data_IF_583063842061
#
_entry.id   IF_583063842061
#
_cell.length_a   1.000
_cell.length_b   1.000
_cell.length_c   1.000
_cell.angle_alpha   90.00
_cell.angle_beta   90.00
_cell.angle_gamma   90.00
#
_symmetry.space_group_name_H-M   'P 1'
#
loop_
_entity.id
_entity.type
_entity.pdbx_description
1 polymer ?
#
# COMPACT_ATOMS: atom_id res chain seq x y z
N UNK A 1 18.82 28.43 1.90
CA UNK A 1 17.44 27.63 2.02
C UNK A 1 16.86 28.90 2.14
N UNK A 2 16.27 30.05 1.49
CA UNK A 2 15.10 31.11 1.99
C UNK A 2 13.90 30.52 2.06
N UNK A 3 13.69 31.12 3.90
CA UNK A 3 12.45 30.55 3.95
C UNK A 3 11.33 31.17 3.36
N UNK A 4 10.46 30.20 2.84
CA UNK A 4 9.37 30.42 2.01
C UNK A 4 8.49 31.21 3.24
N UNK A 5 7.53 32.35 2.89
CA UNK A 5 6.70 32.77 3.86
C UNK A 5 5.70 31.42 4.49
N UNK A 6 5.77 31.08 5.01
CA UNK A 6 4.96 29.97 5.69
C UNK A 6 3.12 30.52 6.01
N UNK A 7 2.30 29.97 5.03
CA UNK A 7 0.99 30.21 4.95
C UNK A 7 0.64 30.23 6.28
N UNK A 8 0.09 30.69 7.46
CA UNK A 8 -0.67 30.44 8.58
C UNK A 8 -1.43 29.16 8.31
N UNK A 9 -0.82 28.23 9.02
CA UNK A 9 -1.78 26.89 8.96
C UNK A 9 -2.75 27.40 10.01
N UNK A 10 -4.26 26.91 9.42
CA UNK A 10 -4.88 27.25 9.54
C UNK A 10 -5.55 25.95 9.19
N UNK A 11 -6.65 25.02 10.40
CA UNK A 11 -7.28 23.86 9.96
C UNK A 11 -8.14 23.89 8.38
N UNK A 12 -8.22 25.05 8.07
CA UNK A 12 -9.17 25.22 6.56
C UNK A 12 -7.71 24.94 5.37
N UNK A 13 -6.54 25.17 5.26
CA UNK A 13 -5.48 25.37 4.89
C UNK A 13 -5.53 23.64 3.32
N UNK A 14 -6.81 22.53 3.79
CA UNK A 14 -6.45 21.36 3.02
C UNK A 14 -7.58 21.20 2.79
N UNK A 15 -8.66 22.12 3.06
CA UNK A 15 -10.08 22.02 2.70
C UNK A 15 -10.42 21.82 1.19
N UNK A 16 -10.85 20.96 0.38
CA UNK A 16 -10.66 20.96 -0.35
C UNK A 16 -12.18 21.67 -1.40
N UNK A 17 -11.86 21.84 -2.69
CA UNK A 17 -13.10 22.81 -3.18
C UNK A 17 -13.22 21.61 -3.87
N UNK A 18 -14.35 21.21 -3.87
CA UNK A 18 -15.38 19.72 -5.15
C UNK A 18 -15.84 19.96 -5.95
N UNK A 19 -14.88 20.58 -6.83
CA UNK A 19 -15.01 20.94 -8.53
C UNK A 19 -15.52 20.32 -9.35
N UNK A 20 -15.21 18.73 -9.23
CA UNK A 20 -15.20 18.10 -10.40
C UNK A 20 -15.72 16.17 -9.79
N UNK A 21 -16.78 16.71 -8.61
CA UNK A 21 -17.72 15.27 -8.22
C UNK A 21 -17.04 15.44 -6.89
N UNK A 22 -17.87 14.21 -6.41
CA UNK A 22 -17.76 13.87 -4.80
C UNK A 22 -17.61 12.10 -4.20
N UNK A 23 -16.68 12.29 -3.52
CA UNK A 23 -16.46 10.87 -3.51
C UNK A 23 -17.65 9.87 -3.53
N UNK A 24 -17.25 8.49 -3.86
CA UNK A 24 -18.77 7.79 -3.66
C UNK A 24 -18.88 7.48 -2.31
N UNK A 25 -20.53 7.71 -2.11
CA UNK A 25 -21.54 7.37 -1.01
C UNK A 25 -21.59 8.42 -0.58
N UNK A 26 -21.50 9.29 -1.17
CA UNK A 26 -21.85 10.85 -1.01
C UNK A 26 -22.35 11.61 -2.45
N UNK A 27 -23.47 11.78 -2.23
CA UNK A 27 -24.84 12.94 -3.50
C UNK A 27 -24.66 14.20 -3.43
N UNK A 28 -24.23 14.84 -2.24
CA UNK A 28 -24.47 16.06 -2.22
C UNK A 28 -23.32 16.58 -0.81
N UNK A 29 -22.65 17.92 -1.42
CA UNK A 29 -21.87 18.68 0.06
C UNK A 29 -22.63 18.50 1.34
N UNK A 30 -23.57 18.55 1.28
CA UNK A 30 -24.20 18.89 2.59
C UNK A 30 -24.25 17.37 3.20
N UNK A 31 -24.47 15.82 2.36
CA UNK A 31 -24.60 14.81 2.89
C UNK A 31 -22.66 14.75 3.17
N UNK A 32 -21.71 15.03 2.65
CA UNK A 32 -20.66 15.02 2.72
C UNK A 32 -20.13 15.36 4.56
N UNK A 33 -20.70 16.61 4.35
CA UNK A 33 -20.39 17.65 5.87
C UNK A 33 -21.71 17.43 7.32
N UNK A 34 -22.83 17.48 6.58
CA UNK A 34 -24.07 17.52 7.80
C UNK A 34 -24.51 16.35 7.81
N UNK A 35 -24.86 15.85 7.10
CA UNK A 35 -25.93 14.04 6.63
C UNK A 35 -25.19 13.25 6.15
N UNK A 36 -23.41 12.74 6.95
CA UNK A 36 -23.07 11.45 6.41
C UNK A 36 -23.54 10.15 6.79
N UNK A 37 -23.81 9.78 5.66
CA UNK A 37 -23.76 8.15 5.66
C UNK A 37 -23.10 7.05 6.67
N UNK A 38 -24.16 6.55 7.60
CA UNK A 38 -23.12 6.38 8.83
C UNK A 38 -22.79 4.63 8.50
N UNK A 39 -21.94 4.36 9.38
CA UNK A 39 -21.53 3.09 8.93
C UNK A 39 -22.52 1.86 9.82
N UNK A 40 -22.32 1.04 8.80
CA UNK A 40 -23.48 -0.09 8.64
C UNK A 40 -23.47 -0.72 10.41
N UNK A 41 -24.31 -1.57 10.83
CA UNK A 41 -24.27 -2.40 12.32
C UNK A 41 -23.50 -3.16 12.03
N UNK A 42 -22.79 -4.06 12.64
CA UNK A 42 -22.25 -5.53 12.35
C UNK A 42 -22.94 -6.55 12.01
N UNK A 43 -22.80 -7.12 11.21
CA UNK A 43 -23.60 -8.55 10.79
C UNK A 43 -23.47 -9.01 11.33
N UNK A 44 -24.63 -9.95 12.04
CA UNK A 44 -24.80 -10.86 12.58
C UNK A 44 -24.32 -12.43 12.22
N UNK A 45 -23.82 -13.14 12.89
CA UNK A 45 -23.15 -14.40 12.13
C UNK A 45 -24.18 -15.31 12.29
N UNK A 46 -24.94 -15.58 10.94
CA UNK A 46 -25.73 -16.83 10.75
C UNK A 46 -25.50 -17.98 10.89
N UNK A 47 -24.62 -18.48 11.31
CA UNK A 47 -23.40 -19.67 11.80
C UNK A 47 -21.83 -19.72 12.31
N UNK A 48 -21.95 -20.86 13.13
CA UNK A 48 -20.04 -20.97 13.59
C UNK A 48 -19.31 -20.70 12.18
N UNK A 49 -17.95 -20.05 12.24
CA UNK A 49 -17.24 -20.24 11.14
C UNK A 49 -16.73 -21.53 11.01
N UNK A 50 -16.61 -22.04 9.88
CA UNK A 50 -16.07 -22.97 9.22
C UNK A 50 -14.39 -23.66 9.37
N UNK A 51 -14.29 -24.48 10.30
CA UNK A 51 -13.00 -24.20 10.71
C UNK A 51 -11.90 -24.49 9.43
N UNK A 52 -10.49 -23.65 9.66
CA UNK A 52 -9.93 -24.71 8.60
C UNK A 52 -9.52 -25.81 7.53
N UNK A 53 -9.15 -25.99 6.90
CA UNK A 53 -8.71 -27.52 6.20
C UNK A 53 -7.68 -27.91 7.37
N UNK A 54 -7.60 -29.02 7.90
CA UNK A 54 -6.09 -29.95 8.82
C UNK A 54 -4.84 -29.43 7.43
N UNK A 55 -3.55 -29.34 7.44
CA UNK A 55 -2.57 -29.63 7.01
C UNK A 55 -2.28 -30.38 6.35
N UNK A 56 -2.65 -31.39 6.37
CA UNK A 56 -2.68 -33.06 5.80
C UNK A 56 -3.83 -33.05 4.54
N UNK A 57 -4.82 -32.17 4.72
CA UNK A 57 -5.92 -31.83 3.21
C UNK A 57 -5.76 -30.82 2.59
N UNK A 58 -4.88 -29.98 2.81
CA UNK A 58 -4.64 -28.73 2.08
C UNK A 58 -3.93 -29.08 1.12
N UNK A 59 -4.71 -29.36 -0.36
CA UNK A 59 -3.89 -30.13 -1.57
C UNK A 59 -4.70 -29.58 -2.62
N UNK A 60 -3.96 -28.80 -3.87
CA UNK A 60 -4.38 -28.28 -4.92
C UNK A 60 -4.86 -26.64 -4.86
N UNK A 61 -6.15 -26.87 -5.19
CA UNK A 61 -7.12 -25.73 -4.38
C UNK A 61 -7.68 -25.48 -3.98
N UNK A 62 -7.26 -25.32 -2.48
CA UNK A 62 -7.48 -25.27 -1.16
C UNK A 62 -8.45 -24.35 -0.64
N UNK A 63 -7.31 -23.10 -1.27
CA UNK A 63 -7.79 -21.50 -0.58
C UNK A 63 -9.20 -21.41 -0.93
N UNK A 64 -9.37 -20.99 -2.60
CA UNK A 64 -10.33 -21.02 -3.59
C UNK A 64 -11.68 -21.67 -2.99
N UNK A 65 -11.71 -22.51 -3.04
CA UNK A 65 -12.33 -23.81 -2.47
C UNK A 65 -12.96 -23.55 -0.86
N UNK A 66 -11.99 -23.26 -0.21
CA UNK A 66 -12.38 -22.83 1.66
C UNK A 66 -12.76 -21.66 1.07
N UNK A 67 -12.53 -20.75 0.68
CA UNK A 67 -12.91 -19.46 0.53
C UNK A 67 -14.41 -19.06 -0.11
N UNK A 68 -14.95 -20.17 -0.94
CA UNK A 68 -16.00 -19.88 -1.17
C UNK A 68 -17.09 -20.72 -0.85
N UNK A 69 -16.48 -21.13 0.26
CA UNK A 69 -17.51 -21.79 1.59
C UNK A 69 -18.37 -20.29 2.33
N UNK A 70 -17.47 -19.45 2.53
CA UNK A 70 -17.68 -18.45 3.52
C UNK A 70 -18.64 -17.46 2.95
N UNK A 71 -19.17 -16.86 3.56
CA UNK A 71 -20.30 -15.62 3.29
C UNK A 71 -19.64 -14.24 4.04
N UNK A 72 -18.74 -13.66 2.62
CA UNK A 72 -18.51 -12.38 2.16
C UNK A 72 -19.19 -11.33 3.63
N UNK A 73 -20.35 -11.36 3.72
CA UNK A 73 -21.06 -9.91 4.43
C UNK A 73 -20.45 -10.62 6.08
N UNK A 74 -20.56 -11.66 6.83
CA UNK A 74 -20.87 -12.37 8.01
C UNK A 74 -18.91 -12.77 8.24
N UNK A 75 -18.42 -13.34 7.28
CA UNK A 75 -17.42 -14.20 7.61
C UNK A 75 -15.99 -13.35 6.61
N UNK A 76 -16.48 -11.66 6.61
CA UNK A 76 -15.14 -11.01 5.93
C UNK A 76 -13.78 -11.47 6.46
N UNK A 77 -13.69 -10.93 8.14
CA UNK A 77 -12.03 -11.28 8.62
C UNK A 77 -11.96 -12.72 8.27
N UNK A 78 -12.34 -13.94 8.13
CA UNK A 78 -11.78 -14.89 8.04
C UNK A 78 -10.69 -14.95 5.99
N UNK A 79 -12.52 -14.50 5.09
CA UNK A 79 -12.04 -14.35 4.30
C UNK A 79 -10.45 -13.27 3.85
N UNK A 80 -10.30 -12.26 4.34
CA UNK A 80 -9.26 -11.11 4.00
C UNK A 80 -8.18 -11.47 4.54
N UNK A 81 -7.86 -12.09 6.34
CA UNK A 81 -7.31 -13.40 6.49
C UNK A 81 -6.34 -14.24 5.80
N UNK A 82 -7.31 -15.17 5.29
CA UNK A 82 -6.70 -16.54 3.96
C UNK A 82 -6.61 -15.73 2.80
N UNK A 83 -6.63 -14.61 2.75
CA UNK A 83 -6.21 -14.19 1.50
C UNK A 83 -5.10 -13.42 1.61
N UNK A 84 -4.89 -12.44 2.54
CA UNK A 84 -3.51 -11.77 2.70
C UNK A 84 -2.64 -13.13 3.43
N UNK A 85 -3.11 -14.05 4.12
CA UNK A 85 -1.58 -14.79 4.77
C UNK A 85 -1.34 -15.85 3.69
N UNK A 86 -2.18 -16.16 3.00
CA UNK A 86 -1.62 -17.49 2.11
C UNK A 86 -1.54 -16.86 0.23
N UNK A 87 -2.00 -16.14 0.31
CA UNK A 87 -1.70 -15.59 -1.25
C UNK A 87 -0.29 -14.41 -1.61
N UNK A 88 -0.42 -13.66 -0.33
CA UNK A 88 0.61 -12.41 -0.40
C UNK A 88 2.21 -13.26 -0.32
N UNK A 89 3.05 -12.35 -0.32
CA UNK A 89 4.65 -12.14 -0.44
C UNK A 89 4.67 -11.19 0.47
N UNK A 90 5.82 -10.73 1.10
CA UNK A 90 6.40 -9.51 1.64
C UNK A 90 6.78 -8.50 0.30
N UNK A 91 7.74 -8.94 -0.70
CA UNK A 91 7.73 -7.87 -2.07
C UNK A 91 6.71 -7.76 -2.25
N UNK A 92 5.43 -8.34 -2.47
CA UNK A 92 4.37 -8.20 -3.07
C UNK A 92 3.49 -6.78 -2.48
N UNK A 93 3.76 -7.23 -1.12
CA UNK A 93 3.14 -5.93 0.23
C UNK A 93 3.88 -4.85 -0.10
N UNK A 94 5.25 -4.71 0.14
CA UNK A 94 6.36 -3.75 -0.47
C UNK A 94 5.64 -2.87 -1.51
N UNK A 95 5.66 -3.71 -2.70
CA UNK A 95 5.57 -3.09 -3.78
C UNK A 95 3.94 -2.46 -3.63
N UNK A 96 2.89 -2.53 -2.82
CA UNK A 96 1.44 -2.51 -2.65
C UNK A 96 1.30 -1.33 -1.92
N UNK A 97 2.24 -1.48 -0.44
CA UNK A 97 2.52 -0.25 0.42
C UNK A 97 2.87 0.70 -0.24
N UNK A 98 4.40 1.25 -1.18
CA UNK A 98 5.31 2.14 -2.07
C UNK A 98 4.38 2.70 -2.79
N UNK A 99 3.37 1.65 -3.59
CA UNK A 99 2.92 2.30 -4.36
C UNK A 99 1.26 2.84 -4.00
N UNK A 100 0.33 2.17 -3.14
CA UNK A 100 -0.80 2.76 -2.48
C UNK A 100 0.09 4.45 -1.51
N UNK A 101 1.17 4.41 -0.96
CA UNK A 101 1.52 5.48 -0.45
C UNK A 101 2.13 6.79 -1.31
N UNK A 102 2.12 6.76 -2.68
CA UNK A 102 2.81 7.39 -3.96
C UNK A 102 1.55 8.07 -4.34
N UNK A 103 0.12 7.34 -3.85
CA UNK A 103 -0.98 7.59 -4.30
C UNK A 103 -1.73 8.33 -3.59
N UNK A 104 -1.67 8.12 -1.85
CA UNK A 104 -1.94 8.97 -0.82
C UNK A 104 -1.44 10.46 -0.62
N UNK A 105 0.34 10.31 -1.16
CA UNK A 105 0.58 11.80 -0.99
C UNK A 105 0.60 12.50 -2.26
N UNK A 106 -0.66 12.39 -3.24
CA UNK A 106 -0.69 13.01 -4.64
C UNK A 106 -1.91 14.42 -3.97
N UNK A 107 -2.24 13.99 -2.78
CA UNK A 107 -3.45 15.20 -2.07
C UNK A 107 -2.31 15.93 -1.18
N UNK A 108 -2.98 17.09 -0.81
CA UNK A 108 -2.11 18.30 -0.37
C UNK A 108 -2.38 18.10 1.39
N UNK A 109 -3.09 17.28 1.72
CA UNK A 109 -3.15 16.72 3.32
C UNK A 109 -2.06 15.77 2.94
N UNK A 110 -2.18 14.42 2.26
CA UNK A 110 -1.56 13.41 2.13
C UNK A 110 0.06 13.69 2.06
N UNK A 111 0.49 14.54 1.22
CA UNK A 111 1.89 15.34 1.17
C UNK A 111 2.17 15.77 2.27
N UNK A 112 1.34 16.65 2.88
CA UNK A 112 1.94 17.56 4.33
C UNK A 112 2.45 16.21 5.25
N UNK A 113 0.94 15.63 5.82
CA UNK A 113 1.06 14.31 6.75
C UNK A 113 2.06 13.85 6.48
N UNK A 114 2.85 13.16 5.82
CA UNK A 114 3.57 11.83 5.69
C UNK A 114 5.07 12.64 5.17
N UNK A 115 5.19 14.28 4.66
CA UNK A 115 6.68 14.37 4.43
C UNK A 115 7.54 15.08 5.94
N UNK A 116 8.65 14.84 5.62
CA UNK A 116 9.90 15.07 6.59
C UNK A 116 10.09 14.05 8.05
N UNK A 117 8.90 13.51 7.71
CA UNK A 117 8.69 11.91 8.93
C UNK A 117 9.66 11.07 8.59
N UNK A 118 9.42 9.24 9.36
CA UNK A 118 10.57 9.09 9.12
C UNK A 118 10.65 8.13 7.21
N UNK A 119 9.73 8.44 7.01
CA UNK A 119 9.95 8.13 5.39
C UNK A 119 11.00 8.46 4.56
N UNK A 120 11.27 9.57 5.07
CA UNK A 120 13.03 10.37 4.57
C UNK A 120 14.05 9.95 5.59
N UNK A 121 13.97 9.93 7.05
CA UNK A 121 15.02 9.66 7.81
C UNK A 121 15.01 8.00 8.06
N UNK A 122 14.05 7.41 8.26
CA UNK A 122 14.07 5.88 8.63
C UNK A 122 13.12 5.00 7.97
N UNK A 123 13.45 4.91 6.67
CA UNK A 123 12.40 4.05 5.89
C UNK A 123 11.85 2.88 5.96
N UNK A 124 12.95 2.23 6.16
CA UNK A 124 12.77 1.20 6.51
C UNK A 124 11.74 0.57 7.94
N UNK A 125 12.04 1.41 8.93
CA UNK A 125 11.18 1.46 10.35
C UNK A 125 10.20 1.90 9.63
N UNK A 126 9.72 2.90 8.98
CA UNK A 126 8.27 3.06 8.82
C UNK A 126 7.58 2.16 7.89
N UNK A 127 8.04 1.21 6.90
CA UNK A 127 7.57 0.34 6.21
C UNK A 127 7.30 -0.57 7.50
N UNK A 128 8.10 -1.34 7.95
CA UNK A 128 8.30 -2.75 9.05
C UNK A 128 7.06 -2.00 10.28
N UNK A 129 7.46 -1.03 10.68
CA UNK A 129 6.03 -0.42 11.64
C UNK A 129 4.47 -1.05 11.03
N UNK A 130 4.53 -0.21 9.85
CA UNK A 130 2.79 -0.20 8.75
C UNK A 130 2.71 -1.61 8.52
N UNK A 131 3.63 -2.24 8.30
CA UNK A 131 3.20 -3.93 8.16
C UNK A 131 2.50 -4.55 9.05
N UNK A 132 3.63 -4.39 10.31
CA UNK A 132 3.43 -4.75 11.61
C UNK A 132 1.79 -4.11 11.88
N UNK A 133 1.32 -2.66 11.61
CA UNK A 133 0.18 -2.38 12.01
C UNK A 133 -1.20 -3.10 11.17
N UNK A 134 -0.80 -3.51 9.83
CA UNK A 134 -1.95 -4.11 8.94
C UNK A 134 -2.05 -5.53 8.85
N UNK A 135 -0.87 -6.30 9.15
CA UNK A 135 -0.84 -7.54 9.63
C UNK A 135 -1.40 -7.68 10.67
N UNK A 136 -1.51 -7.27 11.61
CA UNK A 136 -1.97 -7.39 12.83
C UNK A 136 -3.79 -7.47 12.94
N UNK A 137 -4.14 -6.15 12.17
CA UNK A 137 -5.34 -6.28 12.14
C UNK A 137 -5.76 -7.10 11.29
N UNK A 138 -5.22 -7.55 10.41
CA UNK A 138 -5.73 -8.83 9.38
C UNK A 138 -5.96 -10.24 9.92
N UNK A 139 -4.57 -10.39 11.28
CA UNK A 139 -4.38 -11.66 11.93
C UNK A 139 -5.81 -11.83 13.22
N UNK A 140 -5.92 -10.74 13.57
CA UNK A 140 -6.86 -10.96 14.56
C UNK A 140 -8.54 -10.03 14.22
N UNK A 141 -8.79 -9.57 13.31
CA UNK A 141 -9.87 -9.43 12.82
C UNK A 141 -9.91 -7.42 12.47
N UNK A 142 -10.85 -6.85 12.06
CA UNK A 142 -11.48 -5.65 11.69
C UNK A 142 -11.82 -5.19 12.77
N UNK A 143 -12.34 -5.69 14.00
CA UNK A 143 -13.22 -5.30 15.18
C UNK A 143 -12.74 -6.09 16.61
N UNK A 144 -11.35 -7.11 16.35
CA UNK A 144 -11.68 -6.97 17.63
C UNK A 144 -10.75 -6.45 18.73
N UNK A 145 -10.80 -6.48 19.83
CA UNK A 145 -9.90 -5.69 21.17
C UNK A 145 -8.81 -5.51 20.84
N UNK A 146 -8.00 -6.54 20.24
CA UNK A 146 -6.64 -6.41 19.97
C UNK A 146 -6.42 -5.44 19.04
N UNK A 147 -7.40 -5.56 17.93
CA UNK A 147 -7.25 -4.61 16.97
C UNK A 147 -7.64 -2.91 17.19
N UNK A 148 -8.64 -2.92 17.82
CA UNK A 148 -9.04 -1.62 18.76
C UNK A 148 -7.71 -1.04 19.49
N UNK A 149 -7.29 -1.80 19.96
CA UNK A 149 -5.96 -1.40 20.36
C UNK A 149 -5.01 -1.10 19.88
N UNK A 150 -4.76 -1.87 19.01
CA UNK A 150 -3.63 -0.99 18.09
C UNK A 150 -4.28 0.04 17.40
N UNK A 151 -5.29 -0.42 16.62
CA UNK A 151 -5.78 1.51 15.95
C UNK A 151 -5.60 2.72 17.22
N UNK A 152 -5.71 2.61 18.19
CA UNK A 152 -5.64 3.70 19.24
C UNK A 152 -4.01 3.91 19.07
N UNK A 153 -2.87 3.48 19.24
CA UNK A 153 -1.68 3.66 18.90
C UNK A 153 -1.95 4.36 17.44
N UNK A 154 -2.24 4.08 16.59
CA UNK A 154 -1.87 5.47 15.09
C UNK A 154 -3.20 6.28 15.24
N UNK A 155 -4.26 5.98 15.90
CA UNK A 155 -5.16 7.55 16.73
C UNK A 155 -3.89 8.48 17.21
N UNK A 156 -3.27 7.90 18.05
CA UNK A 156 -2.18 9.09 18.80
C UNK A 156 -1.22 9.55 17.72
N UNK A 157 -1.09 8.65 16.81
CA UNK A 157 0.26 9.37 15.97
C UNK A 157 -0.67 10.58 15.09
N UNK A 158 -1.38 9.91 14.21
CA UNK A 158 -2.35 10.92 13.56
C UNK A 158 -2.39 12.27 14.66
N UNK A 159 -2.79 12.33 15.62
CA UNK A 159 -2.81 13.42 17.14
C UNK A 159 -2.01 14.08 16.86
N UNK A 160 -0.95 13.43 16.75
CA UNK A 160 0.38 14.52 16.57
C UNK A 160 0.98 14.96 15.14
N UNK A 161 0.31 14.05 14.49
CA UNK A 161 0.50 14.44 12.99
C UNK A 161 -0.64 16.40 13.23
N UNK A 162 -1.34 16.26 13.44
CA UNK A 162 -3.02 17.57 13.19
C UNK A 162 -1.89 18.25 14.10
N UNK A 163 -1.01 18.35 15.13
CA UNK A 163 -0.37 19.35 15.74
C UNK A 163 0.63 19.79 14.49
N UNK A 164 1.14 19.39 13.66
CA UNK A 164 2.00 19.72 12.78
C UNK A 164 1.47 20.50 11.34
N UNK A 165 0.37 19.64 10.83
CA UNK A 165 -0.78 19.96 9.94
C UNK A 165 -2.23 19.98 10.09
N UNK A 166 -2.11 20.66 10.54
CA UNK A 166 -3.49 21.07 11.06
C UNK A 166 -4.53 21.07 9.74
N UNK A 167 -5.90 20.47 9.96
CA UNK A 167 -6.36 20.09 8.68
C UNK A 167 -6.71 18.71 8.04
N UNK A 168 -5.40 18.27 8.06
CA UNK A 168 -5.05 17.05 7.76
C UNK A 168 -6.15 15.74 8.35
N UNK A 169 -6.80 14.67 7.39
CA UNK A 169 -7.51 14.06 7.64
C UNK A 169 -8.66 14.24 8.24
N UNK A 170 -9.27 15.48 7.66
CA UNK A 170 -10.68 16.47 8.30
C UNK A 170 -11.73 15.61 7.62
N UNK A 171 -11.29 14.92 6.33
CA UNK A 171 -12.68 14.03 5.90
C UNK A 171 -12.43 12.78 6.15
N UNK A 172 -13.41 12.03 6.27
CA UNK A 172 -13.17 10.24 6.47
C UNK A 172 -11.98 10.11 5.69
N UNK A 173 -12.72 10.33 4.48
CA UNK A 173 -12.36 9.58 3.02
C UNK A 173 -10.46 9.92 2.69
N UNK A 174 -10.11 10.77 3.49
CA UNK A 174 -8.49 11.10 3.61
C UNK A 174 -7.54 10.06 4.41
N UNK A 175 -8.47 9.38 5.11
CA UNK A 175 -7.56 8.11 5.77
C UNK A 175 -8.34 6.59 5.73
N UNK A 176 -9.44 6.75 4.89
CA UNK A 176 -10.17 5.51 4.07
C UNK A 176 -9.27 5.01 2.81
N UNK A 177 -8.99 5.99 2.49
CA UNK A 177 -8.28 6.10 1.26
C UNK A 177 -6.86 5.25 0.94
N UNK A 178 -6.39 4.97 2.40
CA UNK A 178 -5.47 3.92 2.62
C UNK A 178 -5.66 2.28 2.76
N UNK A 179 -7.29 2.09 2.77
CA UNK A 179 -7.61 0.92 3.04
C UNK A 179 -7.97 0.76 1.32
N UNK A 180 -8.54 1.62 0.94
CA UNK A 180 -9.40 1.54 -0.17
C UNK A 180 -8.71 1.03 -1.70
N UNK A 181 -7.83 1.82 -1.49
CA UNK A 181 -6.88 1.60 -2.70
C UNK A 181 -5.62 0.66 -1.80
N UNK A 182 -5.44 0.08 -1.34
CA UNK A 182 -4.89 -0.99 -0.76
C UNK A 182 -5.81 -2.14 -1.19
N UNK A 183 -7.09 -2.41 -1.07
CA UNK A 183 -7.92 -3.41 -1.27
C UNK A 183 -7.91 -3.83 -2.65
N UNK A 184 -7.92 -2.05 -3.47
CA UNK A 184 -8.30 -2.56 -5.02
C UNK A 184 -6.71 -3.09 -5.77
N UNK A 185 -5.90 -2.78 -4.71
CA UNK A 185 -4.33 -2.34 -5.71
C UNK A 185 -3.78 -3.89 -6.26
N UNK A 186 -4.27 -5.35 -5.64
CA UNK A 186 -4.00 -6.53 -6.38
C UNK A 186 -4.89 -6.74 -7.65
N UNK A 187 -6.24 -6.14 -7.91
CA UNK A 187 -6.80 -6.22 -9.00
C UNK A 187 -6.29 -5.27 -10.61
N UNK A 188 -5.40 -4.05 -9.39
CA UNK A 188 -4.95 -3.22 -10.42
C UNK A 188 -3.79 -3.82 -11.26
N UNK A 189 -3.06 -4.67 -10.45
CA UNK A 189 -1.85 -4.92 -11.10
C UNK A 189 -2.49 -6.45 -11.81
N UNK A 190 -2.99 -7.33 -11.67
CA UNK A 190 -3.39 -7.91 -12.24
C UNK A 190 -4.25 -7.71 -13.64
N UNK A 191 -4.95 -6.47 -13.67
CA UNK A 191 -5.57 -6.04 -14.85
C UNK A 191 -4.01 -5.18 -15.65
N UNK A 192 -3.35 -5.08 -15.13
CA UNK A 192 -1.79 -4.02 -15.82
C UNK A 192 -1.03 -5.27 -16.45
N UNK A 193 -0.99 -6.57 -16.08
CA UNK A 193 -0.35 -7.24 -16.73
C UNK A 193 -1.23 -8.33 -17.36
N UNK A 194 -2.32 -7.97 -17.74
CA UNK A 194 -3.10 -8.75 -17.95
C UNK A 194 -3.43 -10.76 -17.75
N UNK A 195 -3.28 -10.44 -16.59
CA UNK A 195 -3.68 -11.69 -15.54
C UNK A 195 -4.79 -12.93 -16.48
N UNK A 196 -4.64 -13.63 -16.35
CA UNK A 196 -5.71 -14.82 -17.35
C UNK A 196 -7.03 -14.60 -15.45
N UNK A 197 -6.34 -14.46 -14.37
CA UNK A 197 -7.16 -15.05 -13.22
C UNK A 197 -7.55 -14.03 -12.89
N UNK A 198 -8.45 -12.97 -12.69
CA UNK A 198 -9.13 -12.15 -11.69
C UNK A 198 -9.22 -11.97 -10.36
N UNK A 199 -8.83 -11.23 -9.32
CA UNK A 199 -9.08 -11.59 -7.88
C UNK A 199 -10.28 -12.21 -7.32
N UNK A 200 -10.18 -13.26 -6.41
CA UNK A 200 -11.42 -14.08 -6.30
C UNK A 200 -12.76 -13.10 -6.03
N UNK A 201 -14.25 -13.40 -6.16
CA UNK A 201 -14.99 -12.83 -5.83
C UNK A 201 -15.76 -12.53 -4.50
N UNK A 202 -15.37 -13.13 -3.96
CA UNK A 202 -15.73 -13.53 -2.40
C UNK A 202 -14.57 -12.59 -1.43
N UNK A 203 -13.62 -12.64 -2.25
CA UNK A 203 -12.47 -11.63 -1.73
C UNK A 203 -12.66 -10.43 -1.96
N UNK A 204 -13.65 -9.74 -3.18
CA UNK A 204 -13.82 -8.88 -3.68
C UNK A 204 -14.93 -7.86 -2.96
N UNK A 205 -15.85 -9.23 -2.41
CA UNK A 205 -17.30 -9.24 -2.00
C UNK A 205 -17.04 -8.51 -0.39
N UNK A 206 -16.08 -9.11 0.52
CA UNK A 206 -15.83 -8.95 1.67
C UNK A 206 -14.66 -7.84 2.12
N UNK A 207 -14.24 -7.17 1.21
CA UNK A 207 -13.70 -6.14 1.39
C UNK A 207 -14.05 -4.60 1.88
N UNK A 208 -15.20 -4.51 1.71
CA UNK A 208 -16.54 -3.28 1.81
C UNK A 208 -17.17 -3.46 2.89
N UNK A 209 -16.77 -4.55 3.97
CA UNK A 209 -17.10 -5.13 4.99
C UNK A 209 -16.29 -5.04 5.99
N UNK A 210 -14.71 -5.17 5.60
CA UNK A 210 -13.91 -5.50 6.16
C UNK A 210 -13.32 -4.32 6.38
N UNK A 211 -13.24 -3.46 5.50
CA UNK A 211 -12.72 -2.34 5.74
C UNK A 211 -13.45 -0.97 6.42
N UNK A 212 -14.82 -1.09 6.40
CA UNK A 212 -16.08 -0.04 7.11
C UNK A 212 -15.63 -0.39 8.54
N UNK A 213 -15.92 -1.65 8.76
CA UNK A 213 -15.66 -2.21 10.42
C UNK A 213 -13.86 -1.49 11.28
N UNK A 214 -12.79 -1.50 10.49
CA UNK A 214 -11.51 -1.29 10.46
C UNK A 214 -11.29 0.09 10.42
N UNK A 215 -12.01 0.67 9.47
CA UNK A 215 -11.78 2.09 9.19
C UNK A 215 -12.78 3.01 10.45
N UNK A 216 -13.74 2.47 10.83
CA UNK A 216 -14.85 2.93 12.54
C UNK A 216 -13.92 2.90 13.47
N UNK A 217 -12.90 2.80 13.26
CA UNK A 217 -12.36 2.76 14.72
C UNK A 217 -10.95 4.06 14.42
N UNK A 218 -11.10 3.92 13.84
CA UNK A 218 -10.09 5.83 13.47
C UNK A 218 -11.04 6.69 13.50
N UNK A 219 -10.12 7.83 13.66
CA UNK A 219 -10.53 8.99 14.43
C UNK A 219 -10.19 10.10 13.33
N UNK A 220 -11.17 11.02 13.13
CA UNK A 220 -10.65 12.61 12.52
C UNK A 220 -9.99 13.65 13.36
N UNK A 221 -9.87 14.49 12.79
CA UNK A 221 -9.14 15.25 14.08
C UNK A 221 -10.43 16.25 14.61
N UNK A 222 -9.86 17.01 15.96
CA UNK A 222 -11.32 17.22 16.93
C UNK A 222 -11.73 18.54 16.37
N UNK A 223 -12.01 19.30 15.49
CA UNK A 223 -12.28 20.47 15.40
C UNK A 223 -13.43 20.56 15.85
N UNK A 224 -15.14 19.39 16.00
CA UNK A 224 -16.46 19.55 16.74
C UNK A 224 -16.78 18.04 16.78
N UNK A 225 -15.76 18.11 17.82
CA UNK A 225 -15.78 16.19 17.68
C UNK A 225 -15.27 15.44 17.38
N UNK A 226 -14.52 14.22 17.08
CA UNK A 226 -13.77 13.01 16.65
C UNK A 226 -15.29 12.42 15.73
N UNK A 227 -15.01 12.17 14.33
CA UNK A 227 -16.09 11.46 13.67
C UNK A 227 -15.12 10.09 13.28
N UNK A 228 -15.75 9.34 13.41
CA UNK A 228 -15.58 7.56 12.68
C UNK A 228 -15.04 7.73 11.49
N UNK A 229 -13.88 7.51 11.30
CA UNK A 229 -13.71 7.23 9.52
C UNK A 229 -14.27 5.58 9.02
N UNK A 230 -15.53 5.47 9.76
CA UNK A 230 -16.62 4.62 8.71
C UNK A 230 -17.55 4.77 8.27
N UNK A 231 -17.62 6.18 8.31
CA UNK A 231 -18.99 6.94 7.94
C UNK A 231 -18.73 7.26 6.03
N UNK A 232 -19.70 7.16 5.31
CA UNK A 232 -19.39 7.39 3.74
C UNK A 232 -18.56 6.14 3.36
N UNK A 233 -17.86 4.86 3.45
CA UNK A 233 -17.14 4.14 3.43
C UNK A 233 -17.94 3.52 2.08
N UNK A 234 -17.42 2.64 1.03
CA UNK A 234 -17.73 1.69 0.22
C UNK A 234 -18.48 0.77 0.48
N UNK A 235 -19.64 0.38 0.53
CA UNK A 235 -20.55 -0.59 0.69
C UNK A 235 -20.85 -1.87 -0.16
N UNK A 236 -19.94 -1.52 -1.61
CA UNK A 236 -19.84 -2.40 -2.81
C UNK A 236 -18.33 -2.66 -3.40
N UNK A 237 -18.11 -3.79 -4.16
CA UNK A 237 -16.73 -4.04 -4.43
C UNK A 237 -16.76 -2.26 -5.83
N UNK A 238 -17.90 -2.25 -6.44
CA UNK A 238 -18.08 -1.36 -7.63
C UNK A 238 -17.79 0.22 -7.05
N UNK A 239 -18.37 0.31 -5.42
CA UNK A 239 -17.95 1.51 -4.97
C UNK A 239 -16.38 2.14 -4.60
N UNK A 240 -16.05 0.67 -4.44
CA UNK A 240 -14.27 1.13 -4.13
C UNK A 240 -13.80 1.41 -5.54
N UNK A 241 -14.05 0.83 -6.94
CA UNK A 241 -13.41 0.81 -7.85
C UNK A 241 -13.48 2.36 -8.30
N UNK A 242 -15.41 2.54 -8.26
CA UNK A 242 -15.60 4.30 -8.56
C UNK A 242 -14.77 5.25 -7.29
N UNK A 243 -14.50 4.64 -6.21
CA UNK A 243 -13.85 5.71 -5.74
C UNK A 243 -12.32 6.00 -6.04
N UNK A 244 -11.54 4.63 -6.21
CA UNK A 244 -10.43 4.82 -7.00
C UNK A 244 -10.23 5.74 -8.25
N UNK A 245 -11.18 5.39 -8.92
CA UNK A 245 -11.32 6.33 -10.62
C UNK A 245 -11.35 7.51 -10.05
N UNK A 246 -12.95 8.40 -8.85
CA UNK A 246 -12.60 9.18 -8.42
C UNK A 246 -11.39 9.89 -8.01
N UNK A 247 -10.32 9.53 -7.10
CA UNK A 247 -9.76 9.74 -6.44
C UNK A 247 -8.63 9.92 -7.60
N UNK A 248 -8.05 9.22 -8.83
CA UNK A 248 -7.35 9.49 -9.79
C UNK A 248 -7.61 10.37 -10.88
N UNK A 249 -8.72 10.82 -10.93
CA UNK A 249 -9.64 11.97 -11.67
C UNK A 249 -9.31 13.24 -11.00
N UNK A 250 -9.69 13.07 -10.04
CA UNK A 250 -10.11 14.82 -9.33
C UNK A 250 -8.72 15.63 -9.50
N UNK A 251 -9.12 16.49 -9.28
CA UNK A 251 -8.18 18.00 -9.76
C UNK A 251 -7.54 18.10 -8.73
N UNK A 252 -6.39 17.10 -8.19
CA UNK A 252 -5.35 17.36 -7.31
C UNK A 252 -4.16 18.35 -7.58
N UNK A 253 -3.93 18.89 -8.62
CA UNK A 253 -3.63 19.51 -8.99
C UNK A 253 -3.53 20.91 -8.84
N UNK A 254 -5.12 21.50 -9.17
CA UNK A 254 -5.85 22.74 -8.68
C UNK A 254 -5.89 22.72 -7.24
N UNK A 255 -5.98 21.92 -6.64
CA UNK A 255 -6.52 21.82 -4.93
C UNK A 255 -4.50 21.69 -4.64
N UNK A 256 -3.61 21.85 -4.75
CA UNK A 256 -1.91 21.75 -4.46
C UNK A 256 -1.67 22.95 -4.77
N UNK A 257 -0.89 23.59 -3.62
CA UNK A 257 0.40 24.48 -3.76
C UNK A 257 1.70 23.84 -4.23
N UNK A 258 2.43 24.62 -5.11
CA UNK A 258 3.71 24.54 -5.29
C UNK A 258 4.30 23.75 -4.33
N UNK A 259 4.45 24.09 -2.94
CA UNK A 259 4.88 23.22 -1.60
C UNK A 259 4.61 21.86 -1.73
N UNK A 260 3.05 21.95 -1.80
CA UNK A 260 2.52 20.98 -1.76
C UNK A 260 2.95 19.31 -2.16
N UNK A 261 2.83 19.74 -3.95
CA UNK A 261 3.73 19.26 -5.07
C UNK A 261 5.05 19.02 -4.70
N UNK A 262 5.98 19.87 -4.05
CA UNK A 262 7.53 19.29 -4.02
C UNK A 262 6.94 18.11 -2.83
N UNK A 263 6.45 18.67 -1.50
CA UNK A 263 6.31 17.50 -1.00
C UNK A 263 5.95 16.12 -1.48
N UNK A 264 4.91 16.14 -2.16
CA UNK A 264 4.56 14.49 -3.22
C UNK A 264 5.54 13.89 -3.80
N UNK A 265 6.33 15.11 -4.27
CA UNK A 265 7.51 14.18 -5.04
C UNK A 265 8.69 13.95 -4.25
N UNK A 266 8.79 14.26 -3.41
CA UNK A 266 10.55 14.25 -2.58
C UNK A 266 9.84 12.89 -1.61
N UNK A 267 8.73 12.61 -1.31
CA UNK A 267 8.28 11.64 -0.31
C UNK A 267 7.78 10.64 -1.37
N UNK A 268 7.32 10.76 -2.66
CA UNK A 268 7.00 9.31 -3.55
C UNK A 268 8.30 8.96 -3.64
N UNK A 269 9.25 9.75 -4.28
CA UNK A 269 11.41 9.41 -4.25
C UNK A 269 11.63 8.34 -3.16
N UNK A 270 11.49 8.79 -1.97
CA UNK A 270 11.60 8.31 -0.65
C UNK A 270 10.95 6.88 -0.94
N UNK A 271 9.87 6.51 -0.60
CA UNK A 271 9.38 5.74 -1.10
C UNK A 271 9.84 4.51 -2.11
N UNK A 272 10.05 5.00 -3.34
CA UNK A 272 10.08 4.49 -4.20
C UNK A 272 12.24 3.68 -4.21
N UNK A 273 12.69 5.10 -3.43
CA UNK A 273 14.32 4.36 -3.25
C UNK A 273 14.18 3.05 -2.10
N UNK A 274 12.82 3.36 -0.94
CA UNK A 274 13.36 2.47 0.23
C UNK A 274 12.95 1.33 -0.54
N UNK A 275 11.64 1.19 -1.86
CA UNK A 275 11.60 -0.17 -2.17
C UNK A 275 12.22 -1.23 -2.88
N UNK A 276 12.95 0.09 -3.79
CA UNK A 276 14.26 -0.33 -4.60
C UNK A 276 15.82 -0.79 -3.25
N UNK A 277 15.83 -0.11 -2.14
CA UNK A 277 16.56 -0.46 -1.32
C UNK A 277 16.79 -2.30 -0.42
N UNK A 278 15.34 -2.22 -0.19
CA UNK A 278 14.95 -3.61 0.10
C UNK A 278 14.71 -4.63 -0.53
N UNK A 279 15.18 -4.59 -1.81
CA UNK A 279 14.63 -5.94 -2.93
C UNK A 279 15.89 -6.13 -3.83
N UNK A 280 16.47 -4.77 -4.52
CA UNK A 280 17.30 -4.84 -5.39
C UNK A 280 19.07 -4.30 -4.76
N UNK A 281 19.92 -4.68 -5.00
CA UNK A 281 21.26 -4.50 -4.58
C UNK A 281 21.46 -3.38 -6.01
N UNK A 282 21.81 -2.42 -5.32
CA UNK A 282 22.89 -1.08 -5.85
C UNK A 282 22.25 -0.91 -7.48
N UNK A 283 23.36 -1.72 -7.85
CA UNK A 283 23.12 -1.25 -9.81
C UNK A 283 21.63 -2.15 -10.88
N UNK A 284 20.82 -2.59 -9.45
CA UNK A 284 19.48 -2.71 -10.05
C UNK A 284 18.66 -1.88 -9.76
N UNK A 285 18.75 -0.94 -8.97
CA UNK A 285 17.47 -0.54 -8.73
C UNK A 285 16.97 0.71 -9.84
N UNK A 286 17.36 0.60 -10.69
CA UNK A 286 16.79 1.25 -12.31
C UNK A 286 15.59 0.32 -12.44
N UNK A 287 15.99 -0.91 -12.31
CA UNK A 287 14.75 -2.06 -12.20
C UNK A 287 13.82 -1.65 -11.06
N UNK A 288 14.40 -1.73 -9.95
CA UNK A 288 13.12 -1.80 -8.77
C UNK A 288 12.40 -0.14 -9.10
N UNK A 289 12.94 1.00 -9.51
CA UNK A 289 12.21 2.43 -10.12
C UNK A 289 11.34 1.98 -10.99
N UNK A 290 11.85 0.80 -12.30
CA UNK A 290 10.97 0.77 -13.64
C UNK A 290 9.63 -0.30 -12.87
N UNK A 291 9.94 -0.92 -12.25
CA UNK A 291 9.19 -1.88 -11.22
C UNK A 291 7.82 -1.05 -10.97
N UNK A 292 8.00 -0.23 -9.82
CA UNK A 292 7.02 0.88 -8.94
C UNK A 292 6.76 1.62 -10.27
N UNK A 293 7.35 2.29 -11.23
CA UNK A 293 6.36 3.25 -11.59
C UNK A 293 5.66 2.57 -12.65
N UNK A 294 6.20 1.03 -13.29
CA UNK A 294 5.43 0.17 -13.87
C UNK A 294 3.79 0.08 -13.38
N UNK A 295 3.88 -0.23 -12.00
CA UNK A 295 2.81 -0.46 -10.62
C UNK A 295 2.09 0.95 -10.62
N UNK A 296 2.17 2.27 -10.72
CA UNK A 296 1.51 3.30 -10.61
C UNK A 296 0.68 3.77 -11.59
N UNK A 297 -0.42 4.03 -11.29
CA UNK A 297 -1.51 4.77 -12.82
C UNK A 297 -0.91 5.98 -13.56
N UNK A 298 -0.86 5.90 -14.84
CA UNK A 298 -0.40 7.28 -15.33
C UNK A 298 -0.65 8.50 -14.89
N UNK A 299 -2.10 8.35 -14.44
CA UNK A 299 -2.60 9.58 -13.61
C UNK A 299 -1.89 10.11 -12.44
N UNK A 300 -1.59 9.41 -12.04
CA UNK A 300 -0.58 9.54 -10.35
C UNK A 300 0.61 10.01 -10.48
N UNK A 301 1.10 9.28 -11.28
CA UNK A 301 2.88 9.73 -12.17
C UNK A 301 2.88 11.52 -12.17
N UNK A 302 1.88 11.46 -13.14
CA UNK A 302 1.73 13.12 -13.71
C UNK A 302 1.36 13.88 -12.61
N UNK A 303 0.44 13.70 -11.75
CA UNK A 303 0.35 14.49 -10.54
C UNK A 303 1.34 14.83 -9.11
N UNK A 304 2.19 13.43 -9.11
CA UNK A 304 3.47 13.53 -8.36
C UNK A 304 4.61 14.04 -8.95
N UNK A 305 4.59 14.19 -10.24
CA UNK A 305 5.84 14.65 -10.97
C UNK A 305 6.64 13.66 -11.26
N UNK A 306 6.56 12.42 -10.98
CA UNK A 306 7.25 11.27 -11.82
C UNK A 306 7.74 11.30 -13.16
N UNK A 307 8.75 10.28 -13.64
CA UNK A 307 8.68 10.37 -15.02
C UNK A 307 7.88 9.21 -15.17
N UNK A 308 7.51 9.17 -16.63
CA UNK A 308 7.04 7.54 -16.98
C UNK A 308 7.84 6.73 -17.35
N UNK A 309 7.82 5.36 -16.64
CA UNK A 309 8.73 4.17 -17.32
C UNK A 309 9.62 4.03 -18.57
N UNK A 310 10.75 3.95 -18.68
CA UNK A 310 11.28 3.11 -19.89
C UNK A 310 9.98 2.09 -20.63
N UNK A 311 9.57 2.44 -21.81
CA UNK A 311 8.67 1.54 -22.43
C UNK A 311 9.06 0.22 -22.30
N UNK A 312 10.38 -0.16 -22.90
CA UNK A 312 10.92 -1.92 -22.80
C UNK A 312 11.20 -2.27 -21.63
N UNK A 313 11.56 -1.42 -20.70
CA UNK A 313 11.75 -1.64 -19.06
C UNK A 313 9.93 -2.22 -18.79
N UNK A 314 9.23 -1.16 -18.73
CA UNK A 314 7.70 -1.25 -18.48
C UNK A 314 6.97 -2.58 -18.94
N UNK A 315 7.43 -2.88 -20.68
CA UNK A 315 7.18 -4.06 -21.44
C UNK A 315 7.70 -5.41 -20.10
N UNK A 316 8.68 -5.68 -19.95
CA UNK A 316 9.28 -6.59 -19.74
C UNK A 316 9.14 -6.81 -18.11
N UNK A 317 9.29 -5.88 -17.41
CA UNK A 317 8.53 -5.72 -16.29
C UNK A 317 7.16 -6.34 -15.56
N UNK A 318 6.14 -5.74 -17.25
CA UNK A 318 4.44 -6.32 -17.36
C UNK A 318 4.76 -8.13 -17.58
N UNK A 319 5.42 -8.17 -18.51
CA UNK A 319 5.52 -9.65 -18.78
C UNK A 319 6.01 -10.72 -18.10
N UNK A 320 6.96 -10.29 -17.66
CA UNK A 320 7.74 -11.12 -16.30
C UNK A 320 6.44 -11.04 -15.03
N UNK A 321 5.61 -9.73 -14.64
CA UNK A 321 4.87 -10.05 -13.46
C UNK A 321 3.30 -11.10 -14.40
N UNK A 322 3.34 -10.68 -15.28
CA UNK A 322 2.08 -11.87 -15.76
C UNK A 322 2.27 -13.46 -15.83
N UNK A 323 3.85 -13.71 -15.96
CA UNK A 323 4.26 -15.06 -16.14
C UNK A 323 4.30 -15.29 -15.14
N UNK A 324 4.64 -14.41 -13.70
CA UNK A 324 5.05 -15.15 -12.58
C UNK A 324 3.41 -15.25 -11.54
N UNK A 325 2.50 -14.40 -12.00
CA UNK A 325 1.11 -14.76 -11.49
C UNK A 325 0.11 -15.49 -12.10
N UNK A 326 0.37 -15.87 -13.86
CA UNK A 326 -0.16 -16.99 -13.95
C UNK A 326 0.40 -18.15 -13.69
N UNK A 327 1.66 -18.38 -13.40
CA UNK A 327 2.11 -19.52 -12.40
C UNK A 327 2.00 -19.76 -11.79
N UNK A 328 1.64 -18.86 -10.38
CA UNK A 328 1.68 -19.08 -9.36
C UNK A 328 0.35 -19.02 -9.40
N UNK A 329 -1.12 -18.66 -10.08
CA UNK A 329 -2.40 -19.21 -9.94
C UNK A 329 -2.48 -20.55 -10.35
N UNK A 330 -1.46 -21.20 -11.26
CA UNK A 330 -1.45 -22.64 -11.57
C UNK A 330 -0.99 -23.55 -10.72
N UNK A 331 -0.16 -23.32 -9.97
CA UNK A 331 0.32 -23.99 -8.94
C UNK A 331 -0.15 -24.47 -7.88
N UNK A 332 -0.65 -25.42 -7.26
CA UNK A 332 -0.68 -25.93 -6.07
C UNK A 332 -1.12 -24.66 -5.07
N UNK A 333 -1.88 -24.41 -4.31
CA UNK A 333 -2.50 -23.20 -3.24
C UNK A 333 -1.15 -23.89 -2.01
N UNK A 334 -0.66 -22.79 -1.59
CA UNK A 334 0.34 -23.44 0.00
C UNK A 334 0.12 -23.83 1.37
N UNK A 335 0.44 -24.83 1.43
CA UNK A 335 -0.21 -25.28 2.73
C UNK A 335 0.26 -24.53 3.68
N UNK A 336 1.42 -24.14 4.14
CA UNK A 336 1.45 -22.78 5.28
C UNK A 336 0.98 -21.43 4.14
N UNK A 337 0.77 -20.58 5.47
CA UNK A 337 0.92 -19.29 5.25
C UNK A 337 2.15 -18.52 4.86
N UNK A 338 2.69 -18.30 4.17
CA UNK A 338 4.10 -17.37 3.55
C UNK A 338 4.41 -16.22 4.03
N UNK A 339 3.07 -15.48 4.87
CA UNK A 339 3.56 -13.95 5.50
C UNK A 339 3.42 -14.13 6.80
N UNK A 340 3.09 -15.36 7.53
CA UNK A 340 2.90 -15.74 8.93
C UNK A 340 4.39 -15.25 9.61
N UNK A 341 5.44 -15.99 9.24
CA UNK A 341 6.79 -16.21 9.45
C UNK A 341 6.76 -14.72 9.80
N UNK A 342 7.09 -14.13 8.55
CA UNK A 342 7.22 -12.18 8.24
C UNK A 342 6.29 -11.65 9.31
N UNK A 343 5.33 -12.22 9.52
CA UNK A 343 3.96 -11.13 10.76
C UNK A 343 4.60 -11.66 12.16
N UNK A 344 5.42 -12.84 12.41
CA UNK A 344 6.39 -13.08 13.73
C UNK A 344 7.35 -12.60 13.71
N UNK A 345 8.37 -12.43 12.87
CA UNK A 345 9.35 -11.65 12.60
C UNK A 345 9.16 -10.04 12.81
N UNK A 346 8.40 -9.69 12.17
CA UNK A 346 8.16 -8.16 13.17
C UNK A 346 8.16 -8.21 14.32
N UNK A 347 6.72 -8.77 14.76
CA UNK A 347 6.85 -8.57 16.32
C UNK A 347 7.78 -8.93 17.23
N UNK A 348 8.94 -9.83 16.69
CA UNK A 348 10.22 -9.79 17.27
C UNK A 348 11.72 -8.75 17.20
N UNK A 349 11.46 -8.10 15.67
CA UNK A 349 12.23 -6.99 15.39
C UNK A 349 12.15 -5.96 16.29
N UNK A 350 13.55 -5.34 16.20
CA UNK A 350 13.82 -4.23 17.21
C UNK A 350 13.59 -3.05 16.00
N UNK A 351 12.44 -2.49 15.69
CA UNK A 351 11.85 -1.94 14.60
C UNK A 351 12.94 -0.40 15.02
N UNK A 352 13.43 0.12 15.87
CA UNK A 352 14.06 1.17 16.19
C UNK A 352 15.19 1.32 15.30
N UNK A 353 15.96 -0.19 15.34
CA UNK A 353 17.29 -0.16 14.37
C UNK A 353 17.45 -0.56 13.29
N UNK A 354 16.34 -1.24 12.50
CA UNK A 354 16.12 -1.46 11.24
C UNK A 354 17.20 -0.99 10.18
N UNK A 355 16.29 0.04 10.19
CA UNK A 355 17.31 0.66 8.94
C UNK A 355 18.55 0.43 9.02
N UNK A 356 19.35 0.45 10.36
CA UNK A 356 20.60 0.67 10.48
C UNK A 356 21.32 -1.40 10.38
N UNK A 357 20.54 -2.22 10.15
CA UNK A 357 20.55 -3.29 9.79
C UNK A 357 20.29 -3.52 8.19
N UNK A 358 19.21 -3.12 7.50
CA UNK A 358 18.92 -3.15 5.94
C UNK A 358 20.35 -2.30 5.47
N UNK A 359 20.66 -0.98 5.92
CA UNK A 359 21.93 -0.15 5.54
C UNK A 359 23.16 -1.61 5.84
N UNK A 360 23.44 -2.13 6.23
CA UNK A 360 24.39 -3.36 6.61
C UNK A 360 24.55 -4.08 5.85
N UNK A 361 23.20 -4.58 5.66
CA UNK A 361 23.11 -5.94 4.46
C UNK A 361 23.29 -5.40 3.14
N UNK A 362 22.58 -4.06 2.76
CA UNK A 362 22.92 -3.92 2.00
C UNK A 362 24.57 -3.38 1.54
N UNK A 363 25.08 -3.01 2.21
CA UNK A 363 26.37 -2.55 2.00
C UNK A 363 27.40 -4.13 1.75
N UNK A 364 27.05 -4.89 2.77
CA UNK A 364 27.66 -6.37 2.34
C UNK A 364 27.44 -7.08 0.96
N UNK A 365 25.82 -6.94 0.59
CA UNK A 365 25.39 -7.60 -0.76
C UNK A 365 25.99 -6.95 -2.03
N UNK A 366 26.36 -5.16 -1.73
CA UNK A 366 26.74 -4.48 -3.00
C UNK A 366 28.04 -4.78 -3.16
N UNK A 367 29.14 -4.71 -1.81
CA UNK A 367 30.38 -5.44 -1.85
C UNK A 367 30.59 -6.84 -2.95
N UNK A 368 29.69 -8.03 -2.48
CA UNK A 368 29.50 -9.35 -3.36
C UNK A 368 29.36 -9.35 -4.58
N UNK A 369 28.12 -8.33 -4.71
CA UNK A 369 28.22 -8.11 -6.70
C UNK A 369 28.95 -7.20 -7.61
N UNK A 370 29.32 -6.61 -6.44
CA UNK A 370 30.79 -5.28 -7.16
C UNK A 370 32.00 -6.66 -7.25
N UNK A 371 32.11 -7.36 -5.91
CA UNK A 371 33.56 -8.58 -6.53
C UNK A 371 32.95 -9.84 -7.34
N UNK A 372 31.91 -10.47 -7.22
CA UNK A 372 31.57 -11.19 -8.73
C UNK A 372 31.00 -11.10 -9.93
N UNK A 373 30.52 -9.77 -9.85
CA UNK A 373 30.40 -8.68 -10.80
C UNK A 373 31.58 -8.22 -11.53
N UNK A 374 32.60 -8.16 -10.99
CA UNK A 374 34.26 -7.68 -11.30
C UNK A 374 34.70 -8.94 -11.81
N UNK A 375 34.68 -10.40 -11.09
CA UNK A 375 35.11 -11.60 -11.40
C UNK A 375 34.65 -11.87 -12.73
N UNK A 376 33.20 -12.06 -13.04
CA UNK A 376 32.44 -11.76 -14.32
C UNK A 376 32.83 -11.03 -15.80
N UNK A 377 32.93 -9.40 -15.31
CA UNK A 377 33.76 -9.08 -16.43
C UNK A 377 35.01 -9.20 -16.34
N UNK A 378 35.74 -9.44 -15.36
CA UNK A 378 37.12 -9.83 -15.70
C UNK A 378 37.05 -11.72 -16.63
N UNK A 379 36.14 -12.52 -16.35
CA UNK A 379 36.03 -13.36 -16.96
C UNK A 379 35.57 -14.02 -18.15
N UNK A 380 34.94 -12.62 -18.68
CA UNK A 380 34.13 -12.47 -19.96
C UNK A 380 35.17 -11.21 -20.85
N UNK A 381 35.68 -10.35 -19.97
CA UNK A 381 36.49 -9.23 -20.98
C UNK A 381 37.87 -9.78 -20.92
N UNK A 382 38.77 -10.76 -20.06
CA UNK A 382 39.73 -10.48 -19.71
C UNK A 382 40.40 -11.71 -21.08
N UNK A 383 39.40 -12.65 -21.79
CA UNK A 383 40.11 -13.05 -23.39
C UNK A 383 39.93 -12.01 -24.27
N UNK A 384 39.24 -11.26 -24.31
CA UNK A 384 38.97 -9.99 -24.87
C UNK A 384 39.96 -9.00 -24.94
N UNK A 385 40.42 -8.66 -23.90
CA UNK A 385 41.28 -7.63 -23.92
C UNK A 385 43.23 -8.38 -24.17
N UNK A 386 43.32 -9.67 -23.60
CA UNK A 386 44.13 -10.20 -23.91
C UNK A 386 44.46 -10.52 -25.20
N UNK A 387 43.37 -10.66 -26.11
CA UNK A 387 43.58 -10.82 -27.54
C UNK A 387 43.82 -9.29 -28.26
N UNK A 388 43.18 -8.14 -27.48
CA UNK A 388 43.92 -7.30 -28.26
C UNK A 388 45.10 -6.35 -27.70
N UNK A 389 46.04 -7.06 -26.65
CA UNK A 389 47.52 -6.95 -26.13
C UNK A 389 48.22 -7.85 -26.60
N UNK A 390 48.12 -8.71 -27.01
CA UNK A 390 48.78 -9.76 -27.28
C UNK A 390 49.23 -9.76 -28.85
N UNK A 391 48.36 -9.33 -29.58
CA UNK A 391 48.23 -8.85 -31.26
C UNK A 391 48.56 -7.71 -31.93
N UNK A 392 49.36 -6.89 -30.66
CA UNK A 392 50.20 -6.12 -31.47
C UNK A 392 51.67 -6.22 -31.81
#
# INVERSE_FOLDING_TARGET
MQAHPTAKNNANRYRLEFTNGLPPGTDTIDQLKDNPRLPRPPPEANRTLPPLPPKSERRGKWISSYLNKLDPRTEYDQIIRIHTFYRNTDFATALGYTAVFVWLTSTPAGAAAVHGGKVITRGHQRYYETQLFNLHWVKNGSSSDETKAHVETINKTHAAVWKRVPGAFSFAWEAQAAIILLSWYESFIRRTVGAKHPVDQVVKDAWPEWGERLTGHFRSEPSNGSIPFGINYPRSWQEIEDFVAWFQEFDWDEQRTEEDRIKGLETSEAFIHQFCELWFPRPLHFLGRAMVLTFLPPAIRRKQGLEDPNSILEWLVRSAMRVMINTGDSQPDPVEAPIESFYHDLQRWNLSTIDRVETARRDKQSFYMRATGACLLMAVMGPALYFLLVHK
#
